data_IF_532305389795
#
_entry.id   IF_532305389795
#
_cell.length_a   1.000
_cell.length_b   1.000
_cell.length_c   1.000
_cell.angle_alpha   90.00
_cell.angle_beta   90.00
_cell.angle_gamma   90.00
#
_symmetry.space_group_name_H-M   'P 1'
#
loop_
_entity.id
_entity.type
_entity.pdbx_description
1 polymer ?
#
# COMPACT_ATOMS: atom_id res chain seq x y z
N UNK A 1 -5.83 -24.26 -16.39
CA UNK A 1 -6.00 -23.53 -17.23
C UNK A 1 -5.06 -22.30 -16.72
N UNK A 2 -3.92 -22.51 -17.63
CA UNK A 2 -2.35 -21.37 -17.90
C UNK A 2 -2.38 -20.41 -16.48
N UNK A 3 -1.36 -20.78 -15.61
CA UNK A 3 -0.37 -19.46 -15.07
C UNK A 3 0.15 -18.51 -15.82
N UNK A 4 -0.09 -17.46 -15.58
CA UNK A 4 0.80 -16.18 -16.17
C UNK A 4 1.54 -15.83 -15.44
N UNK A 5 3.15 -15.81 -15.80
CA UNK A 5 4.08 -15.55 -15.38
C UNK A 5 4.57 -13.99 -14.96
N UNK A 6 4.77 -13.71 -13.19
CA UNK A 6 5.02 -12.73 -13.30
C UNK A 6 6.27 -11.45 -13.94
N UNK A 7 5.57 -10.10 -14.51
CA UNK A 7 6.50 -9.70 -15.83
C UNK A 7 7.61 -9.40 -15.43
N UNK A 8 8.53 -9.60 -16.71
CA UNK A 8 10.53 -9.31 -16.28
C UNK A 8 10.11 -7.72 -16.22
N UNK A 9 11.55 -7.05 -15.58
CA UNK A 9 11.62 -6.02 -16.27
C UNK A 9 11.72 -5.11 -17.20
N UNK A 10 10.70 -4.33 -17.67
CA UNK A 10 10.73 -3.14 -19.02
C UNK A 10 10.58 -1.87 -18.45
N UNK A 11 11.72 -0.78 -18.99
CA UNK A 11 11.56 0.16 -18.63
C UNK A 11 10.42 0.98 -18.45
N UNK A 12 10.01 1.66 -17.45
CA UNK A 12 9.01 2.75 -17.26
C UNK A 12 9.22 3.73 -17.98
N UNK A 13 8.71 3.86 -19.52
CA UNK A 13 8.45 5.50 -20.39
C UNK A 13 7.74 6.42 -19.44
N UNK A 14 8.71 7.62 -19.66
CA UNK A 14 8.15 9.03 -19.13
C UNK A 14 6.71 9.08 -19.68
N UNK A 15 5.78 9.38 -18.38
CA UNK A 15 4.23 9.64 -18.09
C UNK A 15 4.18 10.62 -18.78
N UNK A 16 3.56 10.71 -20.11
CA UNK A 16 3.32 11.95 -20.39
C UNK A 16 2.02 12.96 -19.40
N UNK A 17 2.64 14.42 -19.12
CA UNK A 17 2.14 14.97 -18.17
C UNK A 17 0.60 15.09 -18.50
N UNK A 18 -0.16 14.81 -19.44
CA UNK A 18 -1.06 15.23 -20.24
C UNK A 18 -2.54 14.40 -19.92
N UNK A 19 -2.65 13.61 -19.21
CA UNK A 19 -3.87 13.37 -18.33
C UNK A 19 -4.68 13.72 -17.33
N UNK A 20 -5.38 15.10 -17.63
CA UNK A 20 -6.25 15.58 -17.04
C UNK A 20 -7.31 14.51 -16.41
N UNK A 21 -7.29 13.65 -15.93
CA UNK A 21 -7.84 12.93 -14.90
C UNK A 21 -8.31 13.22 -13.70
N UNK A 22 -9.25 13.99 -13.49
CA UNK A 22 -9.70 14.75 -12.00
C UNK A 22 -9.42 13.73 -10.66
N UNK A 23 -9.53 12.29 -11.17
CA UNK A 23 -9.80 11.38 -9.77
C UNK A 23 -8.01 11.28 -9.51
N UNK A 24 -7.02 10.89 -10.96
CA UNK A 24 -5.96 10.97 -10.19
C UNK A 24 -5.18 12.32 -9.78
N UNK A 25 -6.14 13.22 -10.58
CA UNK A 25 -5.48 14.58 -9.66
C UNK A 25 -6.12 14.39 -8.21
N UNK A 26 -7.17 14.09 -7.34
CA UNK A 26 -7.34 14.22 -5.82
C UNK A 26 -6.54 13.29 -5.08
N UNK A 27 -6.24 12.05 -5.63
CA UNK A 27 -5.54 11.51 -4.83
C UNK A 27 -4.67 11.80 -4.96
N UNK A 28 -3.48 12.53 -6.18
CA UNK A 28 -2.44 13.38 -5.91
C UNK A 28 -2.37 14.38 -4.87
N UNK A 29 -3.45 15.21 -4.96
CA UNK A 29 -3.89 16.56 -4.17
C UNK A 29 -3.79 16.25 -2.94
N UNK A 30 -4.40 15.06 -2.15
CA UNK A 30 -4.29 14.48 -1.02
C UNK A 30 -2.90 14.22 -0.51
N UNK A 31 -2.30 13.65 -1.23
CA UNK A 31 -0.87 13.09 -1.35
C UNK A 31 0.26 14.32 -0.55
N UNK A 32 0.11 15.57 -1.65
CA UNK A 32 0.72 16.46 -1.70
C UNK A 32 0.26 17.41 0.00
N UNK A 33 -1.23 16.81 0.00
CA UNK A 33 -1.33 17.93 1.50
C UNK A 33 -1.21 17.59 2.86
N UNK A 34 -0.99 15.68 2.45
CA UNK A 34 -0.32 14.67 3.81
C UNK A 34 1.20 15.20 3.97
N UNK A 35 1.76 15.24 2.72
CA UNK A 35 3.16 15.47 2.92
C UNK A 35 3.58 17.07 3.03
N UNK A 36 2.84 17.68 3.13
CA UNK A 36 2.96 19.42 3.46
C UNK A 36 2.81 19.32 5.20
N UNK A 37 1.68 18.80 5.23
CA UNK A 37 0.99 18.94 6.61
C UNK A 37 1.90 17.73 7.51
N UNK A 38 3.06 16.96 7.62
CA UNK A 38 3.83 16.14 7.92
C UNK A 38 4.98 17.37 7.69
N UNK A 39 6.30 17.60 6.70
CA UNK A 39 6.56 18.67 6.48
C UNK A 39 6.43 19.72 7.55
N UNK A 40 4.78 20.07 7.68
CA UNK A 40 4.90 21.40 8.86
C UNK A 40 5.00 21.59 10.01
N UNK A 41 4.33 20.29 10.53
CA UNK A 41 4.62 18.88 11.98
C UNK A 41 6.20 18.68 12.40
N UNK A 42 7.37 18.87 11.57
CA UNK A 42 8.74 18.79 11.67
C UNK A 42 8.57 17.43 12.37
N UNK A 43 8.27 16.57 11.85
CA UNK A 43 8.79 15.21 13.14
C UNK A 43 10.14 15.19 12.91
N UNK A 44 10.80 14.16 14.11
CA UNK A 44 11.93 13.63 13.48
C UNK A 44 12.10 12.85 12.90
N UNK A 45 10.68 11.60 12.89
CA UNK A 45 10.44 10.75 11.64
C UNK A 45 8.93 10.02 12.09
N UNK A 46 8.94 9.43 10.79
CA UNK A 46 7.32 8.83 10.55
C UNK A 46 7.04 7.40 10.47
N UNK A 47 5.93 7.19 10.38
CA UNK A 47 5.26 5.59 10.00
C UNK A 47 4.63 5.86 9.25
N UNK A 48 4.39 4.86 8.05
CA UNK A 48 3.20 5.31 7.57
C UNK A 48 2.05 3.91 7.35
N UNK A 49 0.90 4.31 8.31
CA UNK A 49 0.40 3.00 8.47
C UNK A 49 -0.96 2.79 6.91
N UNK A 50 -1.19 1.76 6.65
CA UNK A 50 -1.75 1.82 5.08
C UNK A 50 -2.96 0.72 5.48
N UNK A 51 -4.44 1.25 5.34
CA UNK A 51 -5.57 0.40 5.71
C UNK A 51 -5.93 0.15 4.00
N UNK A 52 -6.01 -1.14 3.88
CA UNK A 52 -6.32 -1.35 2.20
C UNK A 52 -6.53 -1.03 1.00
N UNK A 53 -6.78 -1.15 0.01
CA UNK A 53 -6.21 -0.39 -1.01
C UNK A 53 -6.56 0.99 -1.01
N UNK A 54 -7.29 1.88 -0.77
CA UNK A 54 -7.62 2.91 -0.65
C UNK A 54 -6.43 4.36 0.24
N UNK A 55 -5.32 3.24 1.28
CA UNK A 55 -4.46 3.65 1.43
C UNK A 55 -3.24 3.53 0.99
N UNK A 56 -3.46 2.14 -0.06
CA UNK A 56 -2.04 2.01 -0.99
C UNK A 56 -2.32 2.82 -2.28
N UNK A 57 -3.36 3.64 -2.61
CA UNK A 57 -3.44 4.40 -3.93
C UNK A 57 -3.64 5.99 -3.31
N UNK A 58 -3.61 6.24 -2.10
CA UNK A 58 -2.61 7.41 -1.39
C UNK A 58 -1.09 7.32 -1.31
N UNK A 59 -0.94 5.64 -1.03
CA UNK A 59 0.74 5.41 -0.56
C UNK A 59 1.38 5.53 -2.09
N UNK A 60 0.40 5.13 -3.16
CA UNK A 60 1.15 5.41 -4.67
C UNK A 60 2.05 6.65 -5.06
N UNK A 61 0.94 7.82 -4.51
CA UNK A 61 1.32 9.56 -4.93
C UNK A 61 2.60 9.62 -3.80
N UNK A 62 2.51 9.19 -2.90
CA UNK A 62 3.07 9.84 -1.62
C UNK A 62 4.49 8.70 -2.32
N UNK A 63 4.78 7.85 -2.28
CA UNK A 63 5.90 7.20 -2.23
C UNK A 63 6.82 7.98 -3.50
N UNK A 64 5.89 8.20 -5.04
CA UNK A 64 6.02 8.46 -5.88
C UNK A 64 6.86 10.14 -5.57
N UNK A 65 6.10 10.95 -4.94
CA UNK A 65 6.53 12.01 -4.52
C UNK A 65 7.93 12.89 -3.80
N UNK A 66 8.24 11.21 -2.64
CA UNK A 66 9.18 11.01 -1.99
C UNK A 66 10.50 10.53 -2.47
N UNK A 67 10.59 9.78 -3.26
CA UNK A 67 11.36 8.80 -3.99
C UNK A 67 11.90 9.58 -5.51
N UNK A 68 11.24 10.19 -6.24
CA UNK A 68 10.91 10.70 -7.73
C UNK A 68 11.23 11.88 -7.61
N UNK A 69 10.27 12.72 -7.17
CA UNK A 69 11.04 14.27 -6.67
C UNK A 69 11.74 14.61 -5.45
N UNK A 70 12.56 15.20 -5.51
CA UNK A 70 13.47 15.65 -4.93
C UNK A 70 13.05 16.85 -4.33
N UNK A 71 11.85 17.14 -3.97
CA UNK A 71 10.88 18.14 -3.57
C UNK A 71 10.85 18.17 -1.99
N UNK A 72 11.10 16.86 -1.13
CA UNK A 72 10.53 17.15 0.16
C UNK A 72 12.13 16.06 0.91
N UNK A 73 12.60 16.51 2.05
CA UNK A 73 13.38 16.05 2.80
C UNK A 73 13.04 14.80 3.55
N UNK A 74 11.90 14.43 2.92
CA UNK A 74 11.12 13.90 4.30
C UNK A 74 11.68 12.12 3.77
N UNK A 75 11.92 11.89 2.76
CA UNK A 75 12.28 10.30 2.88
C UNK A 75 13.47 9.86 3.69
N UNK A 76 14.16 10.76 4.37
CA UNK A 76 15.13 10.43 5.06
C UNK A 76 14.39 10.09 6.62
N UNK A 77 13.09 10.22 6.91
CA UNK A 77 12.81 10.52 7.98
C UNK A 77 11.48 9.73 8.00
N UNK A 78 11.26 9.03 6.98
CA UNK A 78 10.33 7.68 6.81
C UNK A 78 10.87 6.40 7.60
N UNK A 79 10.79 5.75 8.40
CA UNK A 79 11.42 5.03 9.18
C UNK A 79 10.73 2.89 8.54
N UNK A 80 9.58 3.42 8.24
CA UNK A 80 9.06 1.96 8.34
C UNK A 80 7.43 2.18 7.64
N UNK A 81 6.66 1.02 6.91
CA UNK A 81 5.71 1.16 6.44
C UNK A 81 4.93 0.06 6.99
N UNK A 82 3.44 -0.19 7.59
CA UNK A 82 2.68 -1.02 8.06
C UNK A 82 1.39 -0.95 7.21
N UNK A 83 1.28 -2.36 6.14
CA UNK A 83 0.41 -2.34 5.50
C UNK A 83 -0.66 -3.51 6.02
N UNK A 84 -2.25 -2.29 6.25
CA UNK A 84 -3.09 -3.58 6.89
C UNK A 84 -4.30 -4.00 6.05
N UNK A 85 -4.69 -5.10 5.80
CA UNK A 85 -5.58 -6.00 4.93
C UNK A 85 -4.77 -5.25 3.39
N UNK A 86 -3.49 -5.36 2.90
CA UNK A 86 -2.99 -4.61 1.90
C UNK A 86 -1.64 -5.33 1.87
N UNK A 87 -0.94 -4.82 0.23
CA UNK A 87 -1.93 -4.17 -0.85
C UNK A 87 -2.97 -5.79 -1.33
N UNK A 88 -4.07 -5.43 -1.51
CA UNK A 88 -5.19 -6.34 -1.96
C UNK A 88 -4.78 -6.28 -3.97
N UNK A 89 -4.53 -7.62 -4.35
CA UNK A 89 -4.94 -7.97 -5.12
C UNK A 89 -6.48 -8.33 -6.18
N UNK A 90 -6.82 -7.57 -6.95
CA UNK A 90 -8.05 -7.75 -7.81
C UNK A 90 -8.05 -7.64 -9.06
N UNK A 91 -8.70 -8.53 -9.38
CA UNK A 91 -8.59 -9.24 -11.11
C UNK A 91 -8.52 -8.52 -12.05
N UNK A 92 -9.03 -6.76 -11.91
CA UNK A 92 -8.85 -5.86 -12.59
C UNK A 92 -10.63 -5.83 -13.29
N UNK A 93 -11.85 -6.22 -12.69
CA UNK A 93 -13.21 -6.96 -12.31
C UNK A 93 -13.72 -6.20 -11.27
N UNK A 94 -14.98 -5.51 -12.33
CA UNK A 94 -15.64 -4.39 -11.52
C UNK A 94 -16.42 -5.22 -10.60
N UNK A 95 -17.08 -6.25 -11.02
CA UNK A 95 -17.73 -7.49 -9.41
C UNK A 95 -16.20 -6.99 -7.83
N UNK A 96 -14.92 -7.34 -8.52
CA UNK A 96 -14.58 -7.40 -7.09
C UNK A 96 -14.19 -5.70 -6.79
N UNK A 97 -14.52 -4.71 -6.96
CA UNK A 97 -14.93 -3.59 -7.22
C UNK A 97 -16.23 -3.33 -6.38
N UNK A 98 -17.29 -3.65 -6.56
CA UNK A 98 -18.48 -4.15 -5.67
C UNK A 98 -18.46 -4.65 -4.17
N UNK A 99 -17.69 -5.62 -4.63
CA UNK A 99 -17.28 -6.05 -3.03
C UNK A 99 -16.82 -5.38 -1.80
N UNK A 100 -15.78 -4.48 -2.81
CA UNK A 100 -15.31 -3.82 -1.44
C UNK A 100 -16.31 -2.54 -1.18
N UNK A 101 -17.35 -1.96 -1.88
CA UNK A 101 -18.33 -1.08 -2.01
C UNK A 101 -19.82 -1.57 -0.45
N UNK A 102 -19.22 -3.07 -0.08
CA UNK A 102 -20.14 -3.50 0.87
C UNK A 102 -19.44 -2.87 2.03
N UNK A 103 -19.16 -1.85 2.46
CA UNK A 103 -17.45 -1.54 3.61
C UNK A 103 -18.04 -0.08 3.82
N UNK A 104 -18.67 0.55 2.58
CA UNK A 104 -18.65 1.63 2.28
C UNK A 104 -20.37 2.28 2.66
N UNK A 105 -19.95 3.13 3.77
CA UNK A 105 -21.42 4.34 3.80
C UNK A 105 -22.68 3.39 4.25
N UNK A 106 -23.45 4.34 4.00
CA UNK A 106 -24.73 4.07 4.34
C UNK A 106 -25.30 3.34 2.72
N UNK A 107 -26.17 2.50 2.51
CA UNK A 107 -27.22 1.65 1.67
C UNK A 107 -27.92 2.38 0.27
N UNK A 108 -27.99 3.73 0.64
CA UNK A 108 -28.23 4.88 -0.50
C UNK A 108 -26.86 5.05 -1.47
N UNK A 109 -25.75 5.71 -0.37
CA UNK A 109 -24.35 5.98 -0.43
C UNK A 109 -23.87 4.79 -1.50
N UNK A 110 -24.02 3.20 -1.01
CA UNK A 110 -23.19 2.23 -1.67
C UNK A 110 -24.10 1.99 -2.96
N UNK A 111 -25.80 2.17 -3.25
CA UNK A 111 -26.21 1.85 -4.54
C UNK A 111 -25.73 2.70 -5.60
N UNK A 112 -25.49 4.31 -5.04
CA UNK A 112 -24.85 4.87 -6.36
C UNK A 112 -23.56 4.71 -6.40
N UNK A 113 -22.74 4.63 -5.57
CA UNK A 113 -21.65 3.78 -6.30
C UNK A 113 -21.55 2.65 -6.91
N UNK A 114 -22.28 1.70 -6.31
CA UNK A 114 -22.55 0.51 -7.06
C UNK A 114 -22.77 0.80 -8.89
N UNK A 115 -23.65 2.14 -8.73
CA UNK A 115 -24.23 2.07 -10.45
C UNK A 115 -23.10 2.72 -10.88
N UNK A 116 -22.16 3.44 -10.25
CA UNK A 116 -21.03 4.54 -10.76
C UNK A 116 -19.84 3.08 -11.19
N UNK A 117 -19.97 2.39 -10.50
CA UNK A 117 -18.63 1.25 -10.47
C UNK A 117 -18.67 0.10 -11.82
N UNK A 118 -20.46 -0.05 -12.41
CA UNK A 118 -20.53 -0.40 -13.27
C UNK A 118 -20.80 -0.08 -14.37
N UNK A 119 -20.62 1.48 -14.55
CA UNK A 119 -20.89 2.30 -15.72
C UNK A 119 -19.07 2.29 -16.50
N UNK A 120 -17.92 1.99 -15.23
CA UNK A 120 -16.87 2.27 -15.49
C UNK A 120 -16.09 1.16 -16.84
N UNK A 121 -15.38 1.77 -17.75
CA UNK A 121 -15.00 1.36 -18.89
C UNK A 121 -13.89 0.12 -17.96
N UNK A 122 -13.91 -1.22 -18.01
CA UNK A 122 -13.34 -2.61 -18.10
C UNK A 122 -11.85 -2.04 -18.60
N UNK A 123 -11.90 -2.17 -19.43
CA UNK A 123 -10.41 -2.01 -20.18
C UNK A 123 -9.77 -0.83 -19.29
N UNK A 124 -10.15 0.34 -18.77
CA UNK A 124 -9.21 1.32 -18.50
C UNK A 124 -9.08 0.70 -16.91
N UNK A 125 -10.35 0.23 -15.93
CA UNK A 125 -10.23 -0.22 -14.82
C UNK A 125 -9.23 -1.53 -14.76
N UNK A 126 -9.09 -2.64 -15.74
CA UNK A 126 -8.18 -3.31 -15.75
C UNK A 126 -6.22 -2.74 -15.73
N UNK A 127 -6.62 -1.95 -16.94
CA UNK A 127 -5.17 -1.24 -17.15
C UNK A 127 -4.54 -0.59 -15.56
N UNK A 128 -5.36 0.44 -15.31
CA UNK A 128 -5.10 1.04 -13.42
C UNK A 128 -5.03 0.05 -12.58
N UNK A 129 -5.45 -1.24 -12.51
CA UNK A 129 -4.81 -2.62 -11.99
C UNK A 129 -3.77 -2.85 -11.88
N UNK A 130 -3.13 -2.93 -13.45
CA UNK A 130 -2.03 -3.67 -13.88
C UNK A 130 -1.05 -2.46 -13.12
N UNK A 131 -1.32 -1.04 -13.92
CA UNK A 131 0.11 -0.06 -13.01
C UNK A 131 -0.05 -0.17 -11.68
N UNK A 132 -1.09 -0.30 -11.00
CA UNK A 132 -1.13 0.04 -9.67
C UNK A 132 -0.36 -1.27 -8.85
N UNK A 133 -0.67 -2.72 -9.51
CA UNK A 133 -0.38 -3.66 -8.71
C UNK A 133 1.04 -3.73 -9.33
N UNK A 134 1.73 -3.48 -10.15
CA UNK A 134 2.85 -3.99 -11.13
C UNK A 134 4.05 -2.50 -10.16
N UNK A 135 3.37 -1.61 -10.23
CA UNK A 135 4.04 -0.64 -9.83
C UNK A 135 4.10 -0.61 -8.32
N UNK A 136 3.31 -1.30 -7.22
CA UNK A 136 3.29 -1.44 -5.72
C UNK A 136 4.24 -2.96 -5.52
N UNK A 137 3.83 -4.04 -6.49
CA UNK A 137 4.85 -4.89 -6.56
C UNK A 137 6.42 -5.13 -6.77
N UNK A 138 6.87 -3.78 -8.02
CA UNK A 138 8.15 -3.43 -8.02
C UNK A 138 8.59 -2.47 -7.75
N UNK A 139 8.21 -1.97 -6.30
CA UNK A 139 8.55 -1.04 -5.77
C UNK A 139 10.26 -0.51 -5.38
N UNK A 140 11.03 -0.46 -6.45
CA UNK A 140 12.62 -0.59 -7.18
C UNK A 140 13.68 1.23 -6.56
N UNK A 141 12.17 2.07 -5.64
CA UNK A 141 12.51 3.05 -5.62
C UNK A 141 13.22 3.42 -4.21
N UNK A 142 13.76 2.44 -3.79
CA UNK A 142 14.74 3.16 -2.34
C UNK A 142 13.45 2.61 -1.43
N UNK A 143 12.31 2.57 -1.50
CA UNK A 143 11.83 1.35 -0.06
C UNK A 143 12.00 -0.02 0.07
N UNK A 144 12.85 -0.37 -0.99
CA UNK A 144 13.28 -1.54 -0.64
C UNK A 144 14.07 -1.92 0.85
N UNK A 145 15.00 -0.53 1.43
CA UNK A 145 15.43 -0.50 2.54
C UNK A 145 14.42 -0.36 3.86
N UNK A 146 13.28 -0.23 3.37
CA UNK A 146 12.08 0.56 4.65
C UNK A 146 11.72 -0.48 5.27
N UNK A 147 11.84 -0.74 6.24
CA UNK A 147 11.00 -1.77 6.98
C UNK A 147 9.63 -1.90 6.54
N UNK A 148 9.01 -2.92 6.64
CA UNK A 148 7.56 -3.08 6.01
C UNK A 148 6.99 -4.59 7.09
N UNK A 149 5.70 -3.85 7.28
CA UNK A 149 4.61 -5.03 8.32
C UNK A 149 3.81 -5.37 7.41
N UNK A 150 3.27 -6.45 7.34
CA UNK A 150 1.54 -6.92 6.62
C UNK A 150 1.25 -7.40 7.63
N UNK A 151 -0.10 -6.74 7.88
CA UNK A 151 -1.17 -7.27 8.83
C UNK A 151 -2.39 -7.77 7.46
N UNK A 152 -2.17 -8.75 7.89
CA UNK A 152 -3.73 -9.94 7.10
C UNK A 152 -4.08 -11.40 7.59
N UNK A 153 -5.28 -11.33 7.39
CA UNK A 153 -6.13 -12.82 7.43
C UNK A 153 -6.16 -13.66 6.56
N UNK A 154 -6.92 -14.76 6.71
CA UNK A 154 -7.28 -16.06 5.67
C UNK A 154 -8.47 -15.86 5.25
N UNK A 155 -9.41 -15.07 5.93
CA UNK A 155 -10.32 -14.49 5.42
C UNK A 155 -11.14 -13.74 4.57
N UNK A 156 -9.95 -12.70 4.74
CA UNK A 156 -10.28 -11.73 4.44
C UNK A 156 -10.23 -11.54 2.49
N UNK A 157 -11.79 -11.50 1.98
CA UNK A 157 -11.76 -11.75 0.65
C UNK A 157 -11.12 -10.57 -0.25
N UNK A 158 -11.17 -9.59 0.06
CA UNK A 158 -10.76 -8.34 -0.46
C UNK A 158 -8.84 -8.18 -0.54
N UNK A 159 -8.34 -9.03 0.32
CA UNK A 159 -7.15 -8.97 0.32
C UNK A 159 -6.70 -10.04 0.50
N UNK A 160 -6.72 -11.11 -0.66
CA UNK A 160 -6.45 -12.48 -0.67
C UNK A 160 -5.53 -12.47 -0.27
N UNK A 161 -5.22 -14.15 0.77
CA UNK A 161 -4.25 -14.31 1.49
C UNK A 161 -3.08 -14.55 0.74
N UNK A 162 -3.22 -15.52 -0.63
CA UNK A 162 -2.40 -16.18 -1.55
C UNK A 162 -1.25 -15.45 -1.86
N UNK A 163 -1.99 -13.97 -2.81
CA UNK A 163 -1.57 -13.18 -3.21
C UNK A 163 -0.61 -12.11 -2.45
N UNK A 164 -0.94 -12.16 -1.05
CA UNK A 164 -0.13 -11.11 -0.02
C UNK A 164 1.07 -11.76 0.24
N UNK A 165 0.79 -13.40 0.90
CA UNK A 165 1.60 -14.41 1.12
C UNK A 165 3.47 -14.53 -0.69
N UNK A 166 2.08 -14.57 -1.53
CA UNK A 166 3.26 -14.11 -2.91
C UNK A 166 4.21 -13.24 -2.66
N UNK A 167 3.59 -12.01 -2.51
CA UNK A 167 4.06 -10.33 -2.54
C UNK A 167 5.60 -10.79 -1.21
N UNK A 168 4.61 -11.08 -0.44
CA UNK A 168 5.98 -10.80 0.94
C UNK A 168 6.73 -11.79 0.25
N UNK A 169 6.11 -12.76 0.21
CA UNK A 169 7.66 -13.83 0.10
C UNK A 169 8.84 -13.11 -1.12
N UNK A 170 8.38 -12.43 -2.44
CA UNK A 170 9.15 -12.24 -3.68
C UNK A 170 9.92 -10.86 -2.94
N UNK A 171 9.06 -10.02 -1.68
CA UNK A 171 10.21 -9.15 -1.36
C UNK A 171 11.11 -9.16 -0.30
N UNK A 172 10.78 -10.76 0.76
CA UNK A 172 12.18 -11.42 1.09
C UNK A 172 13.16 -11.44 0.27
N UNK A 173 13.19 -11.72 -0.99
CA UNK A 173 13.85 -12.45 -1.79
C UNK A 173 14.57 -11.51 -2.58
N UNK A 174 14.02 -10.32 -2.65
CA UNK A 174 14.28 -9.11 -3.29
C UNK A 174 15.17 -7.78 -2.33
N UNK A 175 14.68 -7.38 -1.31
CA UNK A 175 14.65 -6.12 -0.63
C UNK A 175 16.20 -6.96 0.04
N UNK A 176 17.33 -5.83 0.31
CA UNK A 176 18.60 -6.04 0.97
C UNK A 176 18.29 -6.16 2.41
N UNK A 177 17.97 -7.50 2.95
CA UNK A 177 17.88 -7.59 4.51
C UNK A 177 16.34 -8.09 4.35
N UNK A 178 16.44 -9.68 4.63
CA UNK A 178 15.45 -10.62 4.67
C UNK A 178 14.38 -9.90 6.07
N UNK A 179 15.15 -9.65 7.07
CA UNK A 179 14.59 -9.57 8.25
C UNK A 179 13.79 -7.85 8.34
N UNK A 180 13.97 -7.41 7.40
CA UNK A 180 13.36 -6.04 7.14
C UNK A 180 11.58 -6.51 6.86
N UNK A 181 11.03 -7.15 6.30
CA UNK A 181 9.67 -7.87 6.03
C UNK A 181 8.76 -8.26 6.88
N UNK A 182 8.71 -8.02 7.94
CA UNK A 182 7.67 -8.57 9.06
C UNK A 182 6.31 -8.91 8.32
N UNK A 183 5.73 -10.06 8.55
CA UNK A 183 4.56 -10.33 8.32
C UNK A 183 3.45 -10.85 9.73
N UNK A 184 2.10 -10.62 10.07
CA UNK A 184 0.95 -11.33 11.06
C UNK A 184 0.16 -11.99 10.61
N UNK A 185 -0.41 -13.06 10.04
CA UNK A 185 -1.05 -13.17 9.67
C UNK A 185 -2.72 -13.65 11.25
N UNK A 186 -3.87 -13.53 11.41
CA UNK A 186 -4.86 -13.80 11.66
C UNK A 186 -5.49 -14.75 11.17
N UNK A 187 -6.74 -15.26 11.79
CA UNK A 187 -7.62 -16.17 11.65
C UNK A 187 -8.92 -16.05 11.82
N UNK A 188 -9.64 -15.56 10.53
CA UNK A 188 -10.87 -15.08 10.63
C UNK A 188 -11.45 -13.83 11.20
N UNK A 189 -10.28 -13.12 11.20
CA UNK A 189 -10.71 -11.45 10.85
C UNK A 189 -11.04 -10.93 9.88
N UNK A 190 -11.85 -10.15 9.82
CA UNK A 190 -12.62 -8.98 8.77
C UNK A 190 -11.20 -8.42 8.44
N UNK A 191 -12.05 -8.09 6.62
CA UNK A 191 -10.79 -6.90 6.61
C UNK A 191 -10.69 -5.76 7.68
N UNK A 192 -10.03 -4.91 7.22
CA UNK A 192 -9.02 -4.06 8.49
C UNK A 192 -9.72 -3.91 9.85
N UNK A 193 -9.71 -5.57 10.06
CA UNK A 193 -10.80 -5.94 11.28
C UNK A 193 -10.35 -6.62 12.65
N UNK A 194 -8.52 -6.36 12.24
CA UNK A 194 -7.39 -7.20 12.70
C UNK A 194 -6.96 -6.81 14.19
N UNK A 195 -7.12 -5.49 14.36
CA UNK A 195 -7.02 -4.84 16.02
C UNK A 195 -8.67 -5.35 16.54
N UNK A 196 -9.56 -5.26 16.06
CA UNK A 196 -11.01 -5.02 16.79
C UNK A 196 -10.81 -6.75 17.28
N UNK A 197 -10.55 -7.64 16.44
CA UNK A 197 -10.29 -9.03 16.78
C UNK A 197 -9.29 -9.52 17.63
N UNK A 198 -8.31 -9.45 17.39
CA UNK A 198 -7.02 -9.17 18.03
C UNK A 198 -5.93 -8.49 18.44
N UNK A 199 -6.94 -7.79 19.29
CA UNK A 199 -6.58 -6.52 19.99
C UNK A 199 -4.94 -6.65 20.56
N UNK A 200 -4.64 -7.86 21.21
CA UNK A 200 -3.19 -7.96 21.82
C UNK A 200 -1.86 -8.21 20.83
N UNK A 201 -2.84 -9.31 19.92
CA UNK A 201 -1.41 -9.98 19.12
C UNK A 201 -1.27 -8.49 17.82
N UNK A 202 -2.03 -7.27 17.40
CA UNK A 202 -1.97 -6.76 16.86
C UNK A 202 -1.41 -5.59 17.33
N UNK A 203 -1.44 -4.89 18.63
CA UNK A 203 -0.56 -4.22 19.51
C UNK A 203 0.43 -4.89 19.41
N UNK A 204 0.73 -5.82 20.05
CA UNK A 204 2.44 -6.52 19.88
C UNK A 204 2.93 -6.96 18.52
N UNK A 205 2.60 -7.18 17.23
CA UNK A 205 3.08 -7.10 16.00
C UNK A 205 3.73 -5.66 15.77
N UNK A 206 2.39 -4.48 15.84
CA UNK A 206 2.87 -3.20 15.71
C UNK A 206 3.94 -2.90 16.65
N UNK A 207 3.86 -2.66 17.80
CA UNK A 207 5.03 -2.36 19.01
C UNK A 207 6.17 -2.89 18.44
N UNK A 208 6.20 -4.25 18.16
CA UNK A 208 7.81 -4.90 18.01
C UNK A 208 8.14 -4.45 16.26
N UNK A 209 7.28 -4.01 15.66
CA UNK A 209 8.10 -3.15 14.54
C UNK A 209 8.27 -2.14 14.91
N UNK A 210 7.84 -1.03 15.22
CA UNK A 210 7.89 0.45 15.77
C UNK A 210 9.48 0.40 16.49
N UNK A 211 10.02 -0.76 17.47
CA UNK A 211 10.85 -0.97 18.00
C UNK A 211 11.66 -1.23 17.04
N UNK A 212 11.99 -2.02 16.45
CA UNK A 212 12.75 -2.28 15.33
C UNK A 212 13.20 -1.21 14.46
N UNK A 213 11.99 -0.74 13.59
CA UNK A 213 12.50 0.88 12.90
C UNK A 213 13.19 1.31 13.76
N UNK A 214 12.97 2.07 15.04
CA UNK A 214 13.58 3.13 15.59
C UNK A 214 14.81 2.67 16.44
N UNK A 215 15.32 1.22 16.57
CA UNK A 215 16.49 1.02 17.13
C UNK A 215 17.70 0.84 15.74
N UNK A 216 16.76 0.61 14.73
CA UNK A 216 17.86 0.72 13.26
C UNK A 216 17.81 2.19 13.12
N UNK A 217 17.68 2.92 13.00
CA UNK A 217 17.75 4.47 13.00
C UNK A 217 18.72 5.08 13.74
N UNK A 218 18.45 4.14 14.88
CA UNK A 218 19.72 5.32 16.18
C UNK A 218 21.04 4.20 15.46
N UNK A 219 21.18 2.79 15.32
CA UNK A 219 22.02 2.26 14.14
C UNK A 219 22.60 3.08 13.24
N UNK A 220 21.83 3.33 12.00
CA UNK A 220 22.34 4.47 10.99
C UNK A 220 23.10 6.04 11.38
N UNK A 221 22.80 6.28 12.39
CA UNK A 221 23.41 7.69 12.94
C UNK A 221 24.39 7.42 13.61
N UNK A 222 24.73 6.35 14.63
CA UNK A 222 26.19 6.52 15.05
C UNK A 222 27.03 5.88 14.28
N UNK A 223 27.00 5.78 12.82
CA UNK A 223 27.99 5.19 11.47
C UNK A 223 27.82 6.39 10.74
N UNK A 224 27.59 7.86 10.89
CA UNK A 224 27.62 8.95 10.46
C UNK A 224 28.30 10.01 11.40
#
# INVERSE_FOLDING_TARGET
MTNGPLPSNTDIGDVDDNDDNSSSSEMKHLAINTLQHIQQLQPPHFIVHIFSNNGCFLWEWIRYMLFHKSSYNLQNKLLGIIFDSAPAYFHGKVEGLQSALEYVGDKEQRDKLIKLARSLDTNRVKRRHNEFWNGLCNDTYGSENIPQLYLYSDCDELANVKYLEELIAYRRQQMSGKERVWSRKFVGSSHCGHLKKYPTEYEESVGNFLEFCTAADGFRRSRL
#
